data_IF_912334830833
#
_entry.id   IF_912334830833
#
_cell.length_a   1.000
_cell.length_b   1.000
_cell.length_c   1.000
_cell.angle_alpha   90.00
_cell.angle_beta   90.00
_cell.angle_gamma   90.00
#
_symmetry.space_group_name_H-M   'P 1'
#
loop_
_entity.id
_entity.type
_entity.pdbx_description
1 polymer ?
#
# COMPACT_ATOMS: atom_id res chain seq x y z
N UNK A 1 68.30 5.96 -21.11
CA UNK A 1 66.62 6.21 -21.18
C UNK A 1 67.05 8.58 -21.13
N UNK A 2 66.89 8.79 -21.49
CA UNK A 2 66.83 10.26 -22.03
C UNK A 2 65.56 10.52 -20.75
N UNK A 3 65.99 12.25 -20.36
CA UNK A 3 65.25 12.96 -19.52
C UNK A 3 63.71 13.03 -20.21
N UNK A 4 64.05 13.25 -21.06
CA UNK A 4 62.17 13.36 -22.24
C UNK A 4 61.39 11.63 -22.02
N UNK A 5 62.06 10.85 -21.92
CA UNK A 5 61.28 9.55 -22.11
C UNK A 5 61.00 9.46 -20.58
N UNK A 6 61.46 9.91 -19.59
CA UNK A 6 61.12 9.73 -18.30
C UNK A 6 60.33 10.58 -17.87
N UNK A 7 60.21 12.03 -18.45
CA UNK A 7 58.84 12.62 -18.34
C UNK A 7 57.91 12.59 -19.45
N UNK A 8 57.70 11.79 -20.29
CA UNK A 8 57.05 11.61 -21.09
C UNK A 8 56.17 10.45 -20.21
N UNK A 9 56.66 9.18 -19.71
CA UNK A 9 56.36 8.21 -19.18
C UNK A 9 55.86 9.01 -17.45
N UNK A 10 56.18 9.81 -17.05
CA UNK A 10 55.27 10.43 -15.39
C UNK A 10 53.99 10.90 -16.14
N UNK A 11 54.38 12.27 -17.11
CA UNK A 11 52.94 12.25 -17.70
C UNK A 11 51.75 11.18 -17.83
N UNK A 12 52.24 10.46 -18.77
CA UNK A 12 51.37 9.12 -19.27
C UNK A 12 50.64 8.54 -18.28
N UNK A 13 51.52 7.93 -17.09
CA UNK A 13 51.01 7.60 -15.96
C UNK A 13 49.96 8.34 -15.44
N UNK A 14 50.19 9.84 -14.58
CA UNK A 14 49.47 10.51 -14.65
C UNK A 14 48.57 10.76 -14.61
N UNK A 15 48.03 11.07 -16.53
CA UNK A 15 46.84 10.97 -17.43
C UNK A 15 45.62 9.73 -16.79
N UNK A 16 46.43 8.77 -17.04
CA UNK A 16 46.33 7.57 -17.05
C UNK A 16 45.51 7.13 -15.66
N UNK A 17 46.21 7.37 -14.38
CA UNK A 17 45.85 7.37 -13.66
C UNK A 17 44.51 8.51 -12.96
N UNK A 18 44.61 9.66 -14.00
CA UNK A 18 43.27 10.68 -13.44
C UNK A 18 42.42 9.92 -13.98
N UNK A 19 42.26 9.22 -15.38
CA UNK A 19 41.21 8.40 -16.35
C UNK A 19 40.92 8.05 -15.22
N UNK A 20 41.25 6.88 -14.83
CA UNK A 20 41.16 5.64 -14.03
C UNK A 20 39.93 6.08 -12.79
N UNK A 21 40.90 6.94 -11.77
CA UNK A 21 40.02 7.61 -11.14
C UNK A 21 38.86 8.10 -11.07
N UNK A 22 38.79 8.73 -12.35
CA UNK A 22 37.32 9.38 -12.78
C UNK A 22 36.59 8.35 -13.16
N UNK A 23 36.68 7.22 -13.62
CA UNK A 23 35.80 6.59 -14.14
C UNK A 23 35.79 5.62 -12.87
N UNK A 24 36.41 5.05 -11.77
CA UNK A 24 35.80 4.50 -10.27
C UNK A 24 35.15 5.08 -9.71
N UNK A 25 35.58 6.82 -9.45
CA UNK A 25 34.55 7.95 -8.81
C UNK A 25 33.27 7.91 -9.12
N UNK A 26 33.08 7.99 -11.00
CA UNK A 26 31.69 7.85 -11.39
C UNK A 26 31.06 6.56 -11.00
N UNK A 27 31.62 5.80 -11.02
CA UNK A 27 30.78 4.33 -10.87
C UNK A 27 30.61 3.90 -9.75
N UNK A 28 31.52 4.94 -8.59
CA UNK A 28 30.77 4.59 -6.75
C UNK A 28 29.89 5.52 -6.89
N UNK A 29 29.62 6.77 -7.11
CA UNK A 29 29.03 7.77 -7.27
C UNK A 29 27.53 7.54 -7.96
N UNK A 30 27.56 6.69 -8.71
CA UNK A 30 26.39 6.79 -9.72
C UNK A 30 25.72 4.95 -8.49
N UNK A 31 26.74 4.06 -8.17
CA UNK A 31 26.22 2.84 -7.34
C UNK A 31 25.70 3.54 -6.06
N UNK A 32 25.66 4.53 -5.50
CA UNK A 32 25.49 5.34 -4.08
C UNK A 32 24.15 6.18 -4.33
N UNK A 33 24.51 6.47 -5.54
CA UNK A 33 23.18 7.39 -5.93
C UNK A 33 21.70 6.25 -6.07
N UNK A 34 21.70 4.95 -6.72
CA UNK A 34 20.94 4.21 -6.61
C UNK A 34 20.84 3.67 -5.40
N UNK A 35 21.96 3.22 -4.91
CA UNK A 35 21.23 2.82 -3.63
C UNK A 35 20.65 3.98 -2.37
N UNK A 36 20.66 4.89 -2.28
CA UNK A 36 20.25 6.21 -1.77
C UNK A 36 18.81 6.37 -2.78
N UNK A 37 18.45 6.52 -3.60
CA UNK A 37 17.57 6.59 -4.79
C UNK A 37 16.31 4.83 -4.14
N UNK A 38 16.99 4.06 -4.21
CA UNK A 38 16.27 2.71 -3.69
C UNK A 38 15.72 2.86 -2.39
N UNK A 39 16.75 3.58 -1.42
CA UNK A 39 16.56 3.59 0.11
C UNK A 39 15.11 4.67 0.14
N UNK A 40 15.32 5.15 -0.42
CA UNK A 40 14.01 6.72 -0.83
C UNK A 40 12.40 5.60 -0.84
N UNK A 41 12.82 5.10 -2.14
CA UNK A 41 11.61 4.29 -2.83
C UNK A 41 10.93 3.33 -1.70
N UNK A 42 12.05 2.69 -1.15
CA UNK A 42 11.67 1.37 0.19
C UNK A 42 10.78 2.28 1.21
N UNK A 43 11.29 3.43 1.76
CA UNK A 43 11.12 4.07 3.02
C UNK A 43 9.54 4.93 2.68
N UNK A 44 9.22 5.02 1.32
CA UNK A 44 8.05 5.10 1.00
C UNK A 44 6.98 3.73 0.86
N UNK A 45 7.32 3.07 0.36
CA UNK A 45 6.58 1.64 0.71
C UNK A 45 6.08 1.15 1.81
N UNK A 46 7.17 1.33 2.57
CA UNK A 46 6.90 0.82 3.97
C UNK A 46 6.11 1.71 4.77
N UNK A 47 6.11 2.80 4.51
CA UNK A 47 5.13 4.01 5.11
C UNK A 47 3.70 3.68 4.77
N UNK A 48 3.59 3.07 3.50
CA UNK A 48 2.54 2.80 2.69
C UNK A 48 1.73 1.50 3.35
N UNK A 49 2.68 0.51 3.75
CA UNK A 49 2.24 -1.00 4.21
C UNK A 49 1.92 -0.90 5.92
N UNK A 50 2.35 0.56 6.47
CA UNK A 50 2.59 0.67 7.95
C UNK A 50 1.41 1.14 8.28
N UNK A 51 0.58 1.86 7.15
CA UNK A 51 -0.38 3.04 7.55
C UNK A 51 -1.61 1.65 6.72
N UNK A 52 -1.39 1.01 5.80
CA UNK A 52 -2.33 -0.28 5.69
C UNK A 52 -2.55 -1.05 6.52
N UNK A 53 -1.84 -1.26 7.53
CA UNK A 53 -1.58 -2.55 9.00
C UNK A 53 -2.36 -1.68 10.01
N UNK A 54 -2.36 -0.32 10.00
CA UNK A 54 -2.91 0.72 10.75
C UNK A 54 -4.46 0.44 10.54
N UNK A 55 -4.61 0.17 9.11
CA UNK A 55 -6.51 0.25 8.67
C UNK A 55 -6.87 -1.36 9.42
N UNK A 56 -5.93 -2.29 8.90
CA UNK A 56 -6.49 -3.77 9.08
C UNK A 56 -6.90 -3.59 10.53
N UNK A 57 -5.86 -3.24 11.38
CA UNK A 57 -6.13 -2.93 12.97
C UNK A 57 -6.69 -1.95 13.44
N UNK A 58 -7.20 -0.98 12.87
CA UNK A 58 -8.99 -0.63 13.38
C UNK A 58 -9.94 -1.45 13.15
N UNK A 59 -10.25 -2.16 11.95
CA UNK A 59 -10.93 -3.23 11.74
C UNK A 59 -11.20 -4.45 13.13
N UNK A 60 -9.88 -4.53 13.65
CA UNK A 60 -9.63 -5.56 14.27
C UNK A 60 -10.42 -5.76 15.56
N UNK A 61 -11.15 -4.81 16.05
CA UNK A 61 -12.23 -4.20 17.49
C UNK A 61 -13.02 -5.20 17.47
N UNK A 62 -13.33 -5.60 18.06
CA UNK A 62 -14.80 -6.52 17.60
C UNK A 62 -15.57 -6.40 18.92
N UNK A 63 -16.75 -5.82 19.21
CA UNK A 63 -17.43 -5.67 19.92
C UNK A 63 -18.94 -6.46 19.84
N UNK A 64 -19.36 -7.26 21.12
CA UNK A 64 -20.81 -7.91 21.51
C UNK A 64 -21.75 -7.06 21.64
N UNK A 65 -22.37 -6.87 20.81
CA UNK A 65 -24.26 -6.58 21.39
C UNK A 65 -25.09 -7.12 21.21
N UNK A 66 -26.02 -7.12 22.34
CA UNK A 66 -27.59 -8.12 22.46
C UNK A 66 -27.90 -8.44 20.95
N UNK A 67 -27.88 -7.68 19.96
CA UNK A 67 -28.46 -8.11 18.60
C UNK A 67 -27.04 -9.25 17.77
N UNK A 68 -25.84 -9.03 18.51
CA UNK A 68 -24.86 -9.94 17.41
C UNK A 68 -23.80 -8.86 17.62
N UNK A 69 -22.46 -10.01 16.72
CA UNK A 69 -21.22 -9.03 16.97
C UNK A 69 -21.31 -8.13 16.19
N UNK A 70 -20.48 -7.12 16.00
CA UNK A 70 -19.91 -6.25 15.31
C UNK A 70 -18.88 -5.37 15.33
N UNK A 71 -17.86 -5.47 14.61
CA UNK A 71 -16.46 -4.14 14.30
C UNK A 71 -16.69 -2.91 14.83
N UNK A 72 -16.02 -2.80 15.60
CA UNK A 72 -15.95 -1.39 16.60
C UNK A 72 -15.92 -0.28 15.94
N UNK A 73 -15.69 -0.28 14.04
CA UNK A 73 -15.51 0.72 13.18
C UNK A 73 -16.97 1.35 12.73
N UNK A 74 -18.03 0.29 13.26
CA UNK A 74 -19.87 0.60 12.87
C UNK A 74 -20.44 0.30 14.28
N UNK A 75 -19.78 1.12 15.75
CA UNK A 75 -20.38 0.77 16.74
C UNK A 75 -21.14 2.19 16.86
N UNK A 76 -21.21 2.73 15.72
CA UNK A 76 -21.67 4.55 15.51
C UNK A 76 -20.66 4.90 14.70
N UNK A 77 -21.43 6.57 14.37
CA UNK A 77 -21.22 7.59 13.43
C UNK A 77 -19.35 7.71 13.59
N UNK A 78 -19.13 7.90 14.97
CA UNK A 78 -17.57 8.46 15.34
C UNK A 78 -16.65 7.83 15.21
N UNK A 79 -16.90 6.42 15.47
CA UNK A 79 -15.91 5.35 14.82
C UNK A 79 -15.90 4.94 13.40
N UNK A 80 -17.10 4.93 12.04
CA UNK A 80 -17.44 4.93 10.84
C UNK A 80 -16.19 6.14 9.99
N UNK A 81 -16.90 7.66 10.88
CA UNK A 81 -16.37 8.22 10.46
C UNK A 81 -14.40 8.59 10.46
N UNK A 82 -14.35 8.28 11.75
CA UNK A 82 -13.06 8.35 11.98
C UNK A 82 -12.26 6.95 11.22
N UNK A 83 -12.78 5.92 10.93
CA UNK A 83 -12.28 5.12 10.48
C UNK A 83 -12.52 5.03 8.61
N UNK A 84 -13.21 5.99 7.84
CA UNK A 84 -13.53 6.69 6.46
C UNK A 84 -12.43 7.36 6.30
N UNK A 85 -11.96 8.34 7.38
CA UNK A 85 -11.00 9.60 7.48
C UNK A 85 -9.50 8.53 7.17
N UNK A 86 -9.45 7.47 8.28
CA UNK A 86 -7.86 7.26 8.21
C UNK A 86 -7.70 6.57 6.43
N UNK A 87 -9.19 5.55 6.13
CA UNK A 87 -9.23 4.88 4.75
C UNK A 87 -8.78 5.74 3.31
N UNK A 88 -9.34 7.26 3.72
CA UNK A 88 -9.37 8.30 2.87
C UNK A 88 -7.84 8.38 2.68
N UNK A 89 -6.95 8.52 3.57
CA UNK A 89 -5.93 9.18 3.92
C UNK A 89 -4.84 7.74 3.15
N UNK A 90 -5.16 6.82 3.53
CA UNK A 90 -4.36 5.54 2.68
C UNK A 90 -4.31 5.57 1.59
N UNK A 91 -6.06 6.12 1.11
CA UNK A 91 -6.06 5.76 -0.62
C UNK A 91 -5.11 6.37 -1.35
N UNK A 92 -4.85 7.67 -0.45
CA UNK A 92 -3.66 8.69 -1.23
C UNK A 92 -2.32 7.96 -1.39
N UNK A 93 -2.08 6.85 -0.05
CA UNK A 93 -0.75 6.11 -0.68
C UNK A 93 -0.92 4.99 -1.42
N UNK A 94 -1.97 4.58 -1.88
CA UNK A 94 -2.43 3.67 -3.03
C UNK A 94 -1.17 3.33 -4.47
N UNK A 95 -0.65 4.45 -4.89
CA UNK A 95 0.59 4.68 -5.51
C UNK A 95 1.95 3.58 -4.97
N UNK A 96 1.64 3.79 -4.00
CA UNK A 96 2.91 2.86 -2.92
C UNK A 96 2.61 0.94 -2.73
N UNK A 97 1.41 0.92 -2.91
CA UNK A 97 1.14 -0.37 -2.82
C UNK A 97 1.11 -1.61 -4.25
N UNK A 98 1.33 -2.25 -4.18
CA UNK A 98 0.88 -3.49 -5.60
C UNK A 98 -0.90 -3.23 -5.63
N UNK A 99 -0.70 -3.20 -6.92
CA UNK A 99 -1.98 -3.17 -7.69
C UNK A 99 -2.96 -3.99 -6.78
N UNK A 100 -2.95 -5.60 -6.59
CA UNK A 100 -4.03 -6.29 -5.75
C UNK A 100 -4.59 -5.37 -4.48
N UNK A 101 -3.66 -5.30 -3.97
CA UNK A 101 -3.63 -5.00 -2.54
C UNK A 101 -4.37 -2.86 -2.95
N UNK A 102 -3.99 -2.64 -3.86
CA UNK A 102 -4.85 -0.88 -4.34
C UNK A 102 -6.22 -1.28 -4.51
N UNK A 103 -6.45 -2.16 -5.45
CA UNK A 103 -7.89 -2.84 -5.62
C UNK A 103 -8.67 -3.21 -5.02
N UNK A 104 -7.98 -3.51 -4.02
CA UNK A 104 -8.89 -4.66 -2.63
C UNK A 104 -9.23 -3.46 -1.80
N UNK A 105 -8.39 -2.64 -1.42
CA UNK A 105 -8.90 -0.95 -0.52
C UNK A 105 -9.64 -0.25 -1.35
N UNK A 106 -9.79 -0.33 -2.96
CA UNK A 106 -10.95 0.32 -3.64
C UNK A 106 -12.27 0.38 -3.46
N UNK A 107 -12.22 -1.73 -3.32
CA UNK A 107 -13.40 -2.32 -3.18
C UNK A 107 -13.97 -1.85 -1.84
N UNK A 108 -13.01 -1.97 -0.75
CA UNK A 108 -13.44 -1.65 0.49
C UNK A 108 -14.39 -0.06 0.52
N UNK A 109 -13.37 1.06 -0.06
CA UNK A 109 -14.14 2.27 0.20
C UNK A 109 -15.24 1.95 -0.76
N UNK A 110 -15.62 1.55 -1.69
CA UNK A 110 -16.80 1.58 -2.67
C UNK A 110 -17.82 0.40 -1.78
N UNK A 111 -17.61 -0.60 -1.09
CA UNK A 111 -17.93 -1.42 -0.66
C UNK A 111 -19.10 -0.83 1.22
N UNK A 112 -18.25 0.25 1.84
CA UNK A 112 -18.26 0.93 2.98
C UNK A 112 -19.53 2.05 2.10
N UNK A 113 -19.03 2.76 1.30
CA UNK A 113 -19.85 3.59 0.58
C UNK A 113 -21.27 3.17 0.58
N UNK A 114 -21.67 2.34 -0.22
CA UNK A 114 -22.54 1.80 -1.23
C UNK A 114 -23.68 1.00 0.16
N UNK A 115 -23.06 0.19 0.95
CA UNK A 115 -23.74 -0.79 1.77
C UNK A 115 -23.67 -0.41 3.33
N UNK A 116 -22.95 0.65 3.62
CA UNK A 116 -23.02 1.17 4.75
C UNK A 116 -23.62 2.98 4.84
N UNK A 117 -22.87 3.77 4.35
CA UNK A 117 -22.91 5.21 4.52
C UNK A 117 -24.11 6.00 3.61
N UNK A 118 -23.95 4.93 2.31
CA UNK A 118 -25.67 5.17 1.77
C UNK A 118 -26.68 4.55 2.17
N UNK A 119 -27.17 4.23 3.00
CA UNK A 119 -27.94 3.88 4.07
C UNK A 119 -28.34 4.44 5.31
N UNK A 120 -27.40 5.66 5.38
CA UNK A 120 -27.51 6.58 6.31
C UNK A 120 -27.87 8.26 6.32
N UNK A 121 -29.15 8.35 6.86
CA UNK A 121 -29.67 9.93 5.98
C UNK A 121 -29.45 10.75 7.43
N UNK A 122 -28.52 11.70 7.22
CA UNK A 122 -27.77 12.72 7.83
C UNK A 122 -28.50 13.66 8.44
N UNK A 123 -30.05 13.40 8.05
CA UNK A 123 -30.65 14.18 9.01
C UNK A 123 -31.58 13.63 10.03
N UNK A 124 -31.17 12.53 9.95
CA UNK A 124 -31.57 11.55 11.57
C UNK A 124 -31.23 11.99 12.61
N UNK A 125 -31.49 11.43 13.74
CA UNK A 125 -30.84 11.76 15.04
C UNK A 125 -29.95 11.11 15.17
N UNK A 126 -28.74 11.50 16.14
CA UNK A 126 -27.16 10.71 16.62
C UNK A 126 -27.97 9.20 16.49
N UNK A 127 -28.51 9.04 17.82
CA UNK A 127 -28.89 8.13 18.60
C UNK A 127 -29.29 6.81 17.26
N UNK A 128 -30.40 7.48 16.39
CA UNK A 128 -30.89 6.77 15.55
C UNK A 128 -30.07 6.22 13.96
N UNK A 129 -28.77 6.72 14.39
CA UNK A 129 -27.18 6.97 13.03
C UNK A 129 -26.91 6.06 13.70
N UNK A 130 -26.37 5.94 15.19
CA UNK A 130 -25.64 4.53 15.91
C UNK A 130 -26.50 3.57 15.82
N UNK A 131 -27.53 3.28 16.20
CA UNK A 131 -28.01 1.97 15.83
C UNK A 131 -28.21 1.62 14.17
N UNK A 132 -28.64 2.89 13.59
CA UNK A 132 -28.56 1.59 12.17
C UNK A 132 -26.63 1.06 11.89
N UNK A 133 -25.84 2.76 12.31
CA UNK A 133 -24.15 1.58 12.26
C UNK A 133 -24.50 0.79 12.77
N UNK A 134 -25.01 0.12 13.87
CA UNK A 134 -24.80 -1.38 14.68
C UNK A 134 -25.18 -2.62 13.74
N UNK A 135 -26.81 -2.16 13.02
CA UNK A 135 -27.73 -2.82 12.11
C UNK A 135 -27.14 -3.50 11.52
N UNK A 136 -26.16 -2.12 10.12
CA UNK A 136 -25.51 -2.49 9.41
C UNK A 136 -24.17 -3.41 9.74
N UNK A 137 -23.21 -3.10 10.80
CA UNK A 137 -22.43 -3.66 11.20
C UNK A 137 -22.59 -5.23 11.41
N UNK A 138 -23.50 -5.41 12.05
CA UNK A 138 -24.38 -7.07 12.32
C UNK A 138 -24.35 -7.50 11.02
N UNK A 139 -25.37 -7.06 9.88
CA UNK A 139 -25.70 -7.54 8.46
C UNK A 139 -24.24 -7.82 7.93
N UNK A 140 -23.36 -6.84 7.93
CA UNK A 140 -22.42 -7.04 7.36
C UNK A 140 -20.74 -7.26 7.87
N UNK A 141 -20.78 -8.00 8.91
CA UNK A 141 -19.55 -8.63 9.84
C UNK A 141 -18.76 -9.46 9.04
N UNK A 142 -19.03 -10.80 8.43
CA UNK A 142 -18.64 -11.58 7.69
C UNK A 142 -17.86 -10.72 7.05
N UNK A 143 -18.91 -10.25 5.40
CA UNK A 143 -17.95 -9.15 4.50
C UNK A 143 -16.62 -8.56 4.62
N UNK A 144 -17.06 -8.00 6.23
CA UNK A 144 -15.81 -6.97 6.50
C UNK A 144 -14.72 -7.67 6.99
N UNK A 145 -14.79 -8.75 7.87
CA UNK A 145 -14.01 -9.71 8.41
C UNK A 145 -13.15 -10.38 7.07
N UNK A 146 -13.92 -10.45 6.15
CA UNK A 146 -13.24 -11.33 4.53
C UNK A 146 -12.37 -9.84 4.15
N UNK A 147 -13.11 -8.75 4.26
CA UNK A 147 -11.90 -7.43 3.89
C UNK A 147 -10.20 -8.06 4.44
N UNK A 148 -11.02 -7.63 5.53
CA UNK A 148 -9.57 -7.83 6.85
C UNK A 148 -8.16 -8.81 6.46
N UNK A 149 -8.92 -10.19 6.81
CA UNK A 149 -8.18 -10.60 6.44
C UNK A 149 -7.74 -11.17 5.01
N UNK A 150 -8.26 -10.75 3.96
CA UNK A 150 -7.37 -10.54 2.77
C UNK A 150 -6.67 -9.60 2.33
N UNK A 151 -6.81 -8.02 3.11
CA UNK A 151 -5.76 -7.13 3.27
C UNK A 151 -4.91 -7.66 4.57
N UNK A 152 -4.68 -8.39 5.19
CA UNK A 152 -3.67 -9.10 6.18
C UNK A 152 -2.92 -9.91 4.97
N UNK A 153 -3.73 -10.69 4.66
CA UNK A 153 -3.03 -11.92 3.79
C UNK A 153 -1.60 -11.23 3.04
N UNK A 154 -2.49 -10.31 2.57
CA UNK A 154 -1.67 -9.32 1.42
C UNK A 154 -0.38 -8.68 1.53
N UNK A 155 -0.47 -7.54 3.16
CA UNK A 155 0.12 -7.05 3.81
C UNK A 155 1.32 -7.97 4.09
N UNK A 156 0.86 -9.35 4.64
CA UNK A 156 2.10 -9.93 4.95
C UNK A 156 2.89 -10.81 4.08
N UNK A 157 2.35 -10.93 3.12
CA UNK A 157 2.92 -11.39 2.11
C UNK A 157 3.74 -10.54 1.32
N UNK A 158 3.40 -8.75 0.85
CA UNK A 158 4.41 -7.80 0.79
C UNK A 158 5.33 -7.84 1.64
N UNK A 159 5.42 -7.26 2.93
CA UNK A 159 6.40 -7.11 3.42
C UNK A 159 7.53 -8.27 3.51
N UNK A 160 7.16 -9.49 3.12
CA UNK A 160 8.10 -10.35 3.38
C UNK A 160 9.33 -9.98 1.94
N UNK A 161 8.46 -9.33 0.89
CA UNK A 161 9.35 -9.40 -0.21
C UNK A 161 9.36 -7.54 -0.90
N UNK A 162 9.18 -6.76 -0.01
CA UNK A 162 9.66 -5.34 -0.11
C UNK A 162 10.83 -5.51 -0.62
N UNK A 163 11.65 -6.01 -0.19
CA UNK A 163 13.30 -5.70 -0.67
C UNK A 163 13.36 -5.70 -2.31
N UNK A 164 12.62 -6.50 -2.98
CA UNK A 164 12.12 -7.35 -4.64
C UNK A 164 11.75 -5.34 -5.23
N UNK A 165 12.65 -4.69 -5.10
CA UNK A 165 12.39 -3.41 -5.88
C UNK A 165 12.64 -3.18 -6.73
N UNK A 166 13.29 -3.75 -7.57
CA UNK A 166 13.79 -3.77 -9.27
C UNK A 166 12.38 -4.64 -9.82
N UNK A 167 11.68 -5.20 -8.67
CA UNK A 167 10.18 -5.42 -9.82
C UNK A 167 8.58 -4.44 -9.37
N UNK A 168 9.11 -3.31 -8.96
CA UNK A 168 8.63 -2.35 -8.95
C UNK A 168 8.84 -1.21 -10.14
N UNK A 169 9.96 -1.88 -10.91
CA UNK A 169 9.72 -0.32 -12.36
C UNK A 169 9.48 -1.34 -13.64
N UNK A 170 9.15 -2.88 -13.25
CA UNK A 170 8.62 -3.92 -14.08
C UNK A 170 6.98 -3.45 -14.32
N UNK A 171 6.91 -3.08 -15.86
CA UNK A 171 5.78 -2.51 -16.34
C UNK A 171 4.99 -3.71 -16.68
N UNK A 172 4.77 -4.95 -16.38
CA UNK A 172 4.54 -6.04 -17.45
C UNK A 172 3.30 -6.67 -16.07
N UNK A 173 3.33 -6.23 -14.93
CA UNK A 173 2.17 -5.77 -13.70
C UNK A 173 0.82 -6.48 -14.01
N UNK A 174 0.60 -5.76 -15.58
CA UNK A 174 -0.56 -5.92 -16.03
C UNK A 174 -1.04 -7.20 -16.88
N UNK A 175 -0.06 -8.19 -16.56
CA UNK A 175 -0.32 -9.32 -18.02
C UNK A 175 -0.65 -10.63 -17.39
N UNK A 176 -0.68 -10.96 -16.37
CA UNK A 176 -0.83 -12.57 -16.18
C UNK A 176 -1.33 -12.62 -14.34
N UNK A 177 -2.23 -11.83 -13.93
CA UNK A 177 -3.15 -12.77 -12.50
C UNK A 177 -4.68 -12.97 -13.40
N UNK A 178 -5.02 -13.91 -14.06
CA UNK A 178 -6.60 -13.81 -13.84
C UNK A 178 -7.28 -13.85 -12.75
N UNK A 179 -7.55 -13.09 -12.23
CA UNK A 179 -8.22 -13.17 -10.64
C UNK A 179 -9.18 -13.81 -10.79
N UNK A 180 -9.88 -14.22 -9.72
CA UNK A 180 -10.91 -15.32 -9.47
C UNK A 180 -12.07 -14.40 -9.12
N UNK A 181 -12.38 -12.98 -9.86
CA UNK A 181 -13.46 -12.42 -9.40
C UNK A 181 -14.93 -13.12 -10.26
N UNK A 182 -15.26 -13.46 -9.30
CA UNK A 182 -17.00 -13.72 -9.78
C UNK A 182 -17.51 -13.58 -11.20
N UNK A 183 -17.31 -14.76 -11.82
CA UNK A 183 -18.09 -14.77 -13.50
C UNK A 183 -19.08 -15.43 -13.70
N UNK A 184 -19.80 -15.67 -12.59
CA UNK A 184 -21.65 -16.03 -11.81
C UNK A 184 -21.68 -14.57 -11.65
N UNK A 185 -22.31 -13.50 -11.91
CA UNK A 185 -23.61 -13.27 -12.32
C UNK A 185 -24.21 -12.18 -12.90
N UNK A 186 -23.37 -12.19 -14.12
CA UNK A 186 -23.68 -10.97 -14.98
C UNK A 186 -24.30 -11.19 -16.03
N UNK A 187 -24.56 -12.82 -16.29
CA UNK A 187 -25.21 -13.11 -17.18
C UNK A 187 -26.67 -13.85 -16.94
N UNK A 188 -27.15 -13.25 -16.40
CA UNK A 188 -28.82 -13.92 -16.34
C UNK A 188 -29.95 -12.75 -16.62
N UNK A 189 -29.95 -11.72 -17.27
CA UNK A 189 -31.05 -11.60 -18.09
C UNK A 189 -31.35 -11.82 -19.42
#
# INVERSE_FOLDING_TARGET
MSTTEIILAIISSSVISAILTSYFNWKIHNSNYKKDYYKKLLDRRLDAYESLNSITNLMSDIVYTEQGMVHGILCGKLGFENFKSNLNRMMGKNFWLDDVTGHKLTELNIFLFNEVSGYIDDSWQEETQNEKYIELGIKHYKKIEDFKSTLNYFLNNELKNLHKLDDFFDDNRVGNKTYPVYEKEINKK
#
